data_IF_439060994633
#
_entry.id   IF_439060994633
#
_cell.length_a   1.000
_cell.length_b   1.000
_cell.length_c   1.000
_cell.angle_alpha   90.00
_cell.angle_beta   90.00
_cell.angle_gamma   90.00
#
_symmetry.space_group_name_H-M   'P 1'
#
loop_
_entity.id
_entity.type
_entity.pdbx_description
1 polymer ?
#
# COMPACT_ATOMS: atom_id res chain seq x y z
N UNK A 1 5.11 20.73 -4.11
CA UNK A 1 4.77 19.70 -5.63
C UNK A 1 3.14 19.62 -5.41
N UNK A 2 2.64 19.81 -6.67
CA UNK A 2 0.98 19.43 -7.19
C UNK A 2 1.32 18.20 -7.75
N UNK A 3 0.04 17.50 -7.21
CA UNK A 3 -0.10 16.49 -7.85
C UNK A 3 -0.07 15.73 -9.04
N UNK A 4 -0.67 17.04 -10.10
CA UNK A 4 -0.20 16.54 -11.48
C UNK A 4 1.07 16.74 -11.89
N UNK A 5 2.03 16.94 -11.18
CA UNK A 5 3.16 16.82 -11.59
C UNK A 5 4.47 16.06 -11.22
N UNK A 6 3.60 15.22 -9.76
CA UNK A 6 4.56 13.76 -9.48
C UNK A 6 4.22 12.49 -10.16
N UNK A 7 2.36 12.71 -10.77
CA UNK A 7 1.87 11.73 -11.06
C UNK A 7 1.89 10.67 -10.53
N UNK A 8 0.67 9.50 -10.70
CA UNK A 8 0.70 8.02 -10.09
C UNK A 8 1.99 7.65 -9.24
N UNK A 9 2.86 7.09 -10.04
CA UNK A 9 4.31 6.48 -9.18
C UNK A 9 5.08 7.62 -8.03
N UNK A 10 4.60 8.59 -8.18
CA UNK A 10 5.19 9.75 -7.56
C UNK A 10 4.07 10.00 -5.97
N UNK A 11 2.97 9.67 -6.66
CA UNK A 11 2.28 9.88 -5.47
C UNK A 11 2.19 8.89 -4.47
N UNK A 12 2.26 7.43 -5.16
CA UNK A 12 2.36 6.03 -4.73
C UNK A 12 3.91 6.38 -3.44
N UNK A 13 5.03 6.48 -4.02
CA UNK A 13 6.63 7.05 -3.62
C UNK A 13 5.96 7.31 -2.07
N UNK A 14 5.56 8.95 -2.49
CA UNK A 14 5.23 9.83 -1.20
C UNK A 14 4.42 9.12 -0.05
N UNK A 15 3.37 8.31 -0.56
CA UNK A 15 2.11 7.64 0.73
C UNK A 15 3.26 6.50 1.49
N UNK A 16 4.29 5.83 0.54
CA UNK A 16 5.28 4.98 1.39
C UNK A 16 5.68 5.18 2.01
N UNK A 17 6.54 6.74 1.64
CA UNK A 17 7.33 6.86 3.00
C UNK A 17 6.92 8.19 4.12
N UNK A 18 5.67 8.50 4.00
CA UNK A 18 4.98 8.96 5.26
C UNK A 18 4.47 7.53 5.67
N UNK A 19 3.72 6.52 5.17
CA UNK A 19 2.81 5.63 5.85
C UNK A 19 3.98 4.28 7.03
N UNK A 20 3.29 4.53 7.96
CA UNK A 20 3.89 3.58 9.15
C UNK A 20 3.65 2.45 8.89
N UNK A 21 4.71 1.60 8.68
CA UNK A 21 5.08 -0.16 9.25
C UNK A 21 4.35 -0.99 9.99
N UNK A 22 3.48 -1.20 9.65
CA UNK A 22 2.84 -2.46 11.26
C UNK A 22 3.95 -3.18 11.13
N UNK A 23 3.75 -4.08 12.20
CA UNK A 23 4.58 -5.35 12.05
C UNK A 23 3.99 -6.57 11.67
N UNK A 24 2.99 -6.37 11.60
CA UNK A 24 1.70 -7.73 10.64
C UNK A 24 2.04 -7.13 9.58
N UNK A 25 2.57 -6.22 8.71
CA UNK A 25 2.84 -6.12 7.30
C UNK A 25 3.89 -6.54 6.45
N UNK A 26 3.43 -7.94 5.98
CA UNK A 26 4.41 -9.05 4.81
C UNK A 26 4.88 -8.11 3.87
N UNK A 27 3.59 -7.38 3.04
CA UNK A 27 4.19 -6.80 1.91
C UNK A 27 3.33 -5.30 2.08
N UNK A 28 4.61 -4.14 1.77
CA UNK A 28 4.07 -2.72 1.95
C UNK A 28 3.25 -1.95 0.43
N UNK A 29 3.11 -1.04 0.62
CA UNK A 29 2.88 -0.36 -0.51
C UNK A 29 3.63 -0.43 -1.58
N UNK A 30 3.04 -0.45 -3.01
CA UNK A 30 4.06 -0.79 -3.80
C UNK A 30 3.71 -1.62 -4.79
N UNK A 31 2.76 -2.66 -4.67
CA UNK A 31 2.65 -4.21 -4.85
C UNK A 31 1.27 -4.14 -5.22
N UNK A 32 0.56 -4.81 -6.20
CA UNK A 32 -1.43 -5.07 -6.47
C UNK A 32 -1.92 -5.29 -5.25
N UNK A 33 -1.25 -5.58 -3.91
CA UNK A 33 -2.02 -6.14 -2.97
C UNK A 33 -1.19 -5.14 -1.70
N UNK A 34 -1.85 -5.49 -0.56
CA UNK A 34 -1.19 -5.10 1.16
C UNK A 34 -1.16 -6.82 1.56
N UNK A 35 0.01 -7.18 1.81
CA UNK A 35 -0.49 -8.45 2.52
C UNK A 35 -0.11 -8.34 4.18
N UNK A 36 -1.12 -9.42 5.06
CA UNK A 36 -0.92 -8.67 6.64
C UNK A 36 -0.96 -10.33 7.11
N UNK A 37 -0.10 -10.34 8.17
CA UNK A 37 -0.21 -11.59 8.98
C UNK A 37 -1.38 -11.68 10.33
N UNK A 38 -2.42 -12.98 9.59
CA UNK A 38 -3.33 -13.41 10.44
C UNK A 38 -3.09 -14.46 11.18
N UNK A 39 -3.47 -14.16 12.66
CA UNK A 39 -3.78 -14.60 13.31
C UNK A 39 -3.90 -16.18 13.68
N UNK A 40 -4.64 -16.68 12.45
CA UNK A 40 -5.15 -18.09 12.02
C UNK A 40 -3.59 -18.67 11.53
N UNK A 41 -2.41 -18.09 11.04
CA UNK A 41 -1.70 -18.49 10.49
C UNK A 41 -2.02 -18.61 8.98
N UNK A 42 -2.82 -17.72 8.13
CA UNK A 42 -2.69 -17.72 7.23
C UNK A 42 -2.47 -16.22 6.47
N UNK A 43 -2.31 -15.59 5.79
CA UNK A 43 -1.78 -14.28 5.20
C UNK A 43 -3.29 -13.91 4.46
N UNK A 44 -3.49 -12.54 5.05
CA UNK A 44 -4.69 -11.40 4.40
C UNK A 44 -4.51 -10.95 3.40
N UNK A 45 -5.05 -10.72 2.43
CA UNK A 45 -5.02 -10.14 1.72
C UNK A 45 -5.68 -8.90 1.31
N UNK A 46 -5.51 -7.85 0.90
CA UNK A 46 -6.33 -6.17 0.95
C UNK A 46 -5.71 -5.44 -0.23
N UNK A 47 -6.56 -5.70 -1.24
CA UNK A 47 -7.01 -4.97 -2.19
C UNK A 47 -7.98 -3.60 -2.16
N UNK A 48 -8.08 -2.68 -3.28
CA UNK A 48 -9.12 -1.44 -3.57
C UNK A 48 -8.86 -0.85 -4.97
N UNK A 49 -10.05 -1.17 -5.28
CA UNK A 49 -9.96 -0.47 -6.53
C UNK A 49 -10.85 0.59 -6.73
N UNK A 50 -10.78 1.92 -7.21
CA UNK A 50 -12.29 2.50 -7.90
C UNK A 50 -11.98 2.15 -9.18
N UNK A 51 -13.49 2.20 -9.58
CA UNK A 51 -14.09 2.86 -10.82
C UNK A 51 -14.38 4.40 -11.10
N UNK A 52 -13.88 4.66 -12.24
CA UNK A 52 -14.48 5.83 -12.82
C UNK A 52 -14.94 6.16 -13.91
#
# INVERSE_FOLDING_TARGET
MKLAEIGEFGLIKVIKGMAKRGTSVVVGIGDDVAVLESCSGKLQLATTDILI
#
